data_IF_766662439766
#
_entry.id   IF_766662439766
#
_cell.length_a   1.000
_cell.length_b   1.000
_cell.length_c   1.000
_cell.angle_alpha   90.00
_cell.angle_beta   90.00
_cell.angle_gamma   90.00
#
_symmetry.space_group_name_H-M   'P 1'
#
loop_
_entity.id
_entity.type
_entity.pdbx_description
1 polymer ?
#
# COMPACT_ATOMS: atom_id res chain seq x y z
N UNK A 1 -1.98 -4.93 16.23
CA UNK A 1 -0.92 -4.93 15.61
C UNK A 1 0.01 -5.81 14.70
N UNK A 2 -0.16 -6.61 14.42
CA UNK A 2 0.70 -6.95 13.08
C UNK A 2 2.10 -6.03 13.38
N UNK A 3 2.78 -6.50 13.34
CA UNK A 3 4.25 -5.77 13.50
C UNK A 3 4.82 -5.86 12.36
N UNK A 4 4.50 -4.71 10.82
CA UNK A 4 5.42 -4.79 9.87
C UNK A 4 6.23 -3.56 9.90
N UNK A 5 7.68 -3.92 10.03
CA UNK A 5 8.84 -3.36 9.70
C UNK A 5 8.49 -2.33 9.02
N UNK A 6 8.43 -0.96 9.16
CA UNK A 6 8.86 0.04 7.93
C UNK A 6 9.85 -0.11 7.17
N UNK A 7 10.03 0.20 6.02
CA UNK A 7 11.42 0.26 4.84
C UNK A 7 12.62 0.35 5.37
N UNK A 8 13.15 0.83 6.33
CA UNK A 8 13.87 1.09 6.73
C UNK A 8 14.96 -0.13 7.72
N UNK A 9 13.90 -1.00 8.29
CA UNK A 9 14.29 -1.94 9.66
C UNK A 9 14.81 -3.60 8.78
N UNK A 10 14.00 -3.93 7.75
CA UNK A 10 14.52 -4.79 6.85
C UNK A 10 15.51 -5.43 6.16
N UNK A 11 16.00 -4.04 6.03
CA UNK A 11 17.49 -4.29 5.66
C UNK A 11 18.59 -4.75 6.55
N UNK A 12 18.11 -4.67 7.92
CA UNK A 12 19.46 -5.31 8.91
C UNK A 12 19.50 -7.22 8.99
N UNK A 13 20.50 -7.21 8.71
CA UNK A 13 21.10 -8.60 8.53
C UNK A 13 21.10 -9.20 9.27
N UNK A 14 20.52 -10.50 9.22
CA UNK A 14 20.82 -11.70 9.52
C UNK A 14 20.99 -13.40 8.95
N UNK A 15 22.47 -13.37 8.56
CA UNK A 15 23.13 -14.78 7.59
C UNK A 15 23.11 -14.94 6.44
N UNK A 16 24.34 -14.72 5.78
CA UNK A 16 24.35 -16.16 4.74
C UNK A 16 24.99 -15.46 3.57
N UNK A 17 25.99 -15.78 2.86
CA UNK A 17 25.96 -15.51 1.34
C UNK A 17 25.12 -16.35 0.56
N UNK A 18 23.50 -15.26 0.21
CA UNK A 18 23.25 -16.47 -1.13
C UNK A 18 21.87 -15.85 -1.75
N UNK A 19 21.94 -15.44 -3.06
CA UNK A 19 20.93 -14.48 -3.95
C UNK A 19 20.81 -13.34 -3.68
N UNK A 20 20.79 -12.80 -4.30
CA UNK A 20 20.19 -11.05 -4.85
C UNK A 20 18.54 -11.18 -3.84
N UNK A 21 18.66 -10.79 -2.70
CA UNK A 21 17.01 -11.14 -2.39
C UNK A 21 16.42 -9.82 -3.05
N UNK A 22 15.12 -9.79 -3.77
CA UNK A 22 14.22 -8.83 -4.37
C UNK A 22 13.04 -8.69 -3.34
N UNK A 23 12.78 -7.44 -3.18
CA UNK A 23 11.50 -7.62 -2.18
C UNK A 23 10.18 -7.05 -3.08
N UNK A 24 8.54 -7.05 -2.73
CA UNK A 24 7.60 -6.54 -3.24
C UNK A 24 6.91 -5.51 -2.40
N UNK A 25 6.36 -4.96 -3.02
CA UNK A 25 5.38 -4.36 -1.67
C UNK A 25 4.02 -4.43 -1.85
N UNK A 26 3.10 -4.34 -1.26
CA UNK A 26 1.95 -4.96 -0.92
C UNK A 26 1.15 -4.01 -0.30
N UNK A 27 0.22 -3.33 -1.06
CA UNK A 27 -0.96 -2.43 -0.51
C UNK A 27 -2.38 -2.75 0.12
N UNK A 28 -2.56 -2.33 0.83
CA UNK A 28 -4.10 -2.73 1.08
C UNK A 28 -5.12 -1.87 1.32
N UNK A 29 -6.13 -2.00 0.69
CA UNK A 29 -7.28 -1.07 0.91
C UNK A 29 -8.31 -1.83 2.32
N UNK A 30 -8.01 -1.25 3.20
CA UNK A 30 -9.21 -1.86 4.54
C UNK A 30 -10.37 -1.24 4.94
N UNK A 31 -11.16 -2.02 5.20
CA UNK A 31 -12.56 -1.10 5.68
C UNK A 31 -12.22 -0.69 7.67
N UNK A 32 -12.17 0.08 7.79
CA UNK A 32 -11.56 0.96 8.98
C UNK A 32 -12.84 -0.12 10.27
N UNK A 33 -14.27 -0.02 9.87
CA UNK A 33 -14.92 -0.73 10.56
C UNK A 33 -14.82 -2.17 11.03
N UNK A 34 -14.64 -2.77 10.13
CA UNK A 34 -14.61 -4.27 10.29
C UNK A 34 -13.29 -4.81 10.20
N UNK A 35 -12.32 -4.04 10.13
CA UNK A 35 -11.03 -4.89 9.65
C UNK A 35 -10.65 -5.43 8.16
N UNK A 36 -12.17 -5.62 7.72
CA UNK A 36 -12.20 -6.31 6.05
C UNK A 36 -11.15 -5.75 5.12
N UNK A 37 -9.66 -7.18 4.27
CA UNK A 37 -9.47 -6.17 3.27
C UNK A 37 -10.23 -6.35 1.87
N UNK A 38 -10.77 -5.14 1.19
CA UNK A 38 -11.29 -4.95 0.70
C UNK A 38 -10.56 -4.63 -0.67
N UNK A 39 -9.62 -4.45 -0.87
CA UNK A 39 -8.52 -4.35 -2.31
C UNK A 39 -7.13 -4.43 -1.62
N UNK A 40 -6.66 -5.34 -2.90
CA UNK A 40 -5.00 -5.70 -2.23
C UNK A 40 -4.11 -5.99 -3.75
N UNK A 41 -2.89 -4.96 -4.08
CA UNK A 41 -1.98 -4.70 -4.92
C UNK A 41 -0.78 -5.16 -4.48
N UNK A 42 -0.11 -6.06 -5.17
CA UNK A 42 1.59 -6.72 -5.14
C UNK A 42 2.28 -5.80 -6.50
N UNK A 43 3.35 -4.92 -5.66
CA UNK A 43 3.90 -4.13 -6.99
C UNK A 43 5.78 -4.65 -6.15
N UNK A 44 6.84 -4.00 -7.46
CA UNK A 44 7.61 -3.80 -7.70
C UNK A 44 8.63 -3.29 -6.64
N UNK A 45 9.50 -2.47 -5.69
CA UNK A 45 10.12 -1.23 -5.19
C UNK A 45 10.26 -0.59 -6.13
N UNK A 46 10.60 -0.41 -7.42
CA UNK A 46 10.11 0.72 -8.06
C UNK A 46 8.65 1.48 -8.65
N UNK A 47 7.86 0.87 -7.95
CA UNK A 47 6.48 1.71 -7.69
C UNK A 47 6.43 2.40 -6.80
N UNK A 48 5.89 3.95 -7.07
CA UNK A 48 5.67 4.69 -5.89
C UNK A 48 4.07 3.87 -5.78
N UNK A 49 4.03 4.78 -4.24
CA UNK A 49 3.04 4.45 -3.43
C UNK A 49 1.71 4.91 -3.89
N UNK A 50 1.62 6.37 -4.64
CA UNK A 50 0.88 7.08 -4.91
C UNK A 50 0.37 6.24 -6.33
N UNK A 51 0.94 5.95 -7.31
CA UNK A 51 1.00 5.06 -8.42
C UNK A 51 -0.09 4.10 -8.22
N UNK A 52 -0.40 3.49 -6.82
CA UNK A 52 -0.92 2.14 -6.77
C UNK A 52 -2.70 2.52 -6.41
N UNK A 53 -2.70 3.54 -5.95
CA UNK A 53 -4.17 4.30 -5.60
C UNK A 53 -5.74 3.75 -6.08
N UNK A 54 -5.95 3.93 -7.32
CA UNK A 54 -6.60 3.82 -8.58
C UNK A 54 -6.81 2.39 -8.29
N UNK A 55 -5.59 1.49 -8.66
CA UNK A 55 -5.77 0.41 -8.81
C UNK A 55 -6.86 -0.71 -7.55
N UNK A 56 -6.16 0.30 -6.12
CA UNK A 56 -6.99 -0.49 -5.11
C UNK A 56 -8.47 0.10 -4.82
N UNK A 57 -8.99 1.38 -5.09
CA UNK A 57 -9.90 2.09 -4.93
C UNK A 57 -10.72 1.31 -6.22
N UNK A 58 -10.66 0.60 -7.55
CA UNK A 58 -11.08 0.54 -8.43
C UNK A 58 -11.66 -1.18 -7.82
N UNK A 59 -11.13 -1.86 -6.81
CA UNK A 59 -11.36 -3.14 -6.06
C UNK A 59 -12.97 -2.90 -5.06
N UNK A 60 -12.88 -1.89 -5.01
CA UNK A 60 -14.21 -1.44 -3.81
C UNK A 60 -15.04 -1.05 -4.63
N UNK A 61 -16.03 -1.65 -4.51
CA UNK A 61 -17.62 -1.68 -5.30
C UNK A 61 -18.57 -0.72 -4.15
N UNK A 62 -18.09 -0.54 -2.72
CA UNK A 62 -18.52 0.17 -1.81
C UNK A 62 -18.49 1.76 -2.06
N UNK A 63 -19.49 2.49 -1.34
CA UNK A 63 -19.49 3.42 -1.05
C UNK A 63 -18.05 3.82 -0.15
N UNK A 64 -17.26 4.99 -0.47
CA UNK A 64 -15.96 5.54 0.13
C UNK A 64 -16.21 6.79 0.70
N UNK A 65 -16.63 6.69 1.78
CA UNK A 65 -16.71 8.12 2.18
C UNK A 65 -15.26 8.86 2.81
N UNK A 66 -14.38 8.51 3.27
CA UNK A 66 -13.08 8.83 3.40
C UNK A 66 -11.79 7.86 3.06
N UNK A 67 -10.89 8.69 2.50
CA UNK A 67 -9.37 7.70 2.26
C UNK A 67 -8.84 7.85 3.12
N UNK A 68 -7.96 7.27 4.05
CA UNK A 68 -6.45 7.25 5.00
C UNK A 68 -5.71 6.73 4.28
N UNK A 69 -4.49 7.58 4.27
CA UNK A 69 -3.37 7.13 3.85
C UNK A 69 -1.74 7.48 4.57
N UNK A 70 -0.98 6.65 4.36
CA UNK A 70 0.74 7.34 4.83
C UNK A 70 0.73 8.37 3.92
N UNK A 71 1.90 9.04 3.94
CA UNK A 71 2.53 10.17 3.44
C UNK A 71 2.73 9.99 1.72
N UNK A 72 2.81 8.31 1.83
CA UNK A 72 3.03 8.06 0.13
C UNK A 72 1.78 8.51 -0.70
N UNK A 73 0.98 8.51 -0.17
CA UNK A 73 0.00 8.64 -1.04
C UNK A 73 -0.54 10.08 -0.45
N UNK A 74 -0.11 11.19 -0.03
CA UNK A 74 -0.18 12.50 0.11
C UNK A 74 0.39 13.37 -1.35
N UNK A 75 -0.33 13.27 -2.44
CA UNK A 75 0.04 13.79 -3.54
C UNK A 75 -1.25 14.35 -4.47
N UNK A 76 -1.04 15.42 -5.36
CA UNK A 76 -2.21 15.33 -5.79
C UNK A 76 -2.94 14.88 -6.83
N UNK A 77 -2.11 14.10 -7.21
CA UNK A 77 -2.82 13.02 -8.08
C UNK A 77 -3.50 11.92 -6.92
N UNK A 78 -3.14 11.52 -5.93
CA UNK A 78 -3.89 10.95 -5.48
C UNK A 78 -5.56 11.83 -4.66
N UNK A 79 -5.41 12.62 -4.96
CA UNK A 79 -6.25 13.92 -4.21
C UNK A 79 -7.82 13.92 -5.48
N UNK A 80 -6.93 13.86 -6.60
CA UNK A 80 -7.41 13.98 -7.93
C UNK A 80 -8.38 12.65 -7.81
N UNK A 81 -8.00 11.46 -7.52
CA UNK A 81 -8.46 9.95 -7.87
C UNK A 81 -9.63 9.70 -6.91
N UNK A 82 -8.83 10.32 -5.36
CA UNK A 82 -10.30 9.97 -4.62
C UNK A 82 -11.77 11.32 -4.90
N UNK A 83 -11.03 12.40 -5.13
CA UNK A 83 -12.48 13.35 -5.69
C UNK A 83 -13.53 12.51 -6.83
N UNK A 84 -12.53 12.16 -7.58
CA UNK A 84 -13.21 11.72 -8.74
C UNK A 84 -13.84 10.23 -8.64
N UNK A 85 -14.32 9.79 -7.26
CA UNK A 85 -14.89 8.45 -6.96
C UNK A 85 -16.18 8.70 -6.26
#
# INVERSE_FOLDING_TARGET
MVKVYGEGEWKVRTHGVGKRRTWRKLHLGVDEESGEILGAVVTTNDVADCEVLTDILEQIDAPIEQVSGDDGYDTFDCYDTIAER
#
